data_IF_775096323787
#
_entry.id   IF_775096323787
#
_cell.length_a   1.000
_cell.length_b   1.000
_cell.length_c   1.000
_cell.angle_alpha   90.00
_cell.angle_beta   90.00
_cell.angle_gamma   90.00
#
_symmetry.space_group_name_H-M   'P 1'
#
loop_
_entity.id
_entity.type
_entity.pdbx_description
1 polymer ?
#
# COMPACT_ATOMS: atom_id res chain seq x y z
N UNK A 1 4.96 -12.39 -21.86
CA UNK A 1 3.25 -11.54 -21.80
C UNK A 1 2.81 -10.20 -21.88
N UNK A 2 2.75 -9.69 -22.98
CA UNK A 2 2.61 -8.19 -22.93
C UNK A 2 1.28 -7.73 -22.29
N UNK A 3 1.70 -6.69 -20.84
CA UNK A 3 0.51 -6.67 -20.42
C UNK A 3 -0.24 -5.15 -21.53
N UNK A 4 -1.53 -5.71 -21.52
CA UNK A 4 -2.64 -4.78 -22.48
C UNK A 4 -2.53 -3.46 -22.13
N UNK A 5 -3.26 -2.40 -23.09
CA UNK A 5 -3.01 -0.91 -22.73
C UNK A 5 -4.59 -0.69 -22.46
N UNK A 6 -5.60 -1.34 -21.98
CA UNK A 6 -6.32 -0.82 -21.58
C UNK A 6 -7.29 -0.14 -20.41
N UNK A 7 -6.28 0.96 -20.32
CA UNK A 7 -6.40 1.82 -18.62
C UNK A 7 -6.39 3.34 -19.44
N UNK A 8 -7.78 4.23 -20.34
CA UNK A 8 -7.89 5.17 -20.79
C UNK A 8 -8.59 6.39 -19.28
N UNK A 9 -8.40 5.51 -18.68
CA UNK A 9 -8.89 6.01 -16.87
C UNK A 9 -7.56 5.65 -16.10
N UNK A 10 -7.07 6.41 -15.24
CA UNK A 10 -6.60 5.68 -13.53
C UNK A 10 -6.63 4.47 -12.96
N UNK A 11 -7.22 3.34 -13.88
CA UNK A 11 -7.81 2.37 -13.26
C UNK A 11 -7.71 1.06 -13.75
N UNK A 12 -7.05 0.33 -13.59
CA UNK A 12 -6.74 -0.93 -14.33
C UNK A 12 -6.12 -1.96 -13.40
N UNK A 13 -6.86 -3.19 -13.95
CA UNK A 13 -6.13 -4.54 -12.81
C UNK A 13 -4.92 -4.82 -13.22
N UNK A 14 -3.95 -4.21 -12.72
CA UNK A 14 -2.16 -5.09 -12.76
C UNK A 14 -2.43 -5.93 -11.85
N UNK A 15 -1.67 -7.67 -11.67
CA UNK A 15 -1.60 -8.25 -11.32
C UNK A 15 -2.84 -8.39 -9.83
N UNK A 16 -3.63 -8.30 -9.62
CA UNK A 16 -4.60 -7.96 -8.95
C UNK A 16 -4.64 -6.88 -8.16
N UNK A 17 -3.94 -5.43 -8.83
CA UNK A 17 -4.21 -4.69 -8.42
C UNK A 17 -5.00 -3.30 -9.23
N UNK A 18 -6.47 -2.73 -8.29
CA UNK A 18 -7.10 -1.80 -9.35
C UNK A 18 -6.57 -0.91 -9.63
N UNK A 19 -5.01 -0.59 -9.65
CA UNK A 19 -4.70 0.53 -10.14
C UNK A 19 -3.00 0.39 -10.24
N UNK A 20 -3.05 0.39 -11.60
CA UNK A 20 -1.48 -0.18 -12.24
C UNK A 20 -0.13 1.32 -11.37
N UNK A 21 0.63 0.57 -11.32
CA UNK A 21 1.65 1.50 -10.96
C UNK A 21 1.53 1.73 -9.37
N UNK A 22 1.02 1.09 -8.79
CA UNK A 22 0.85 1.29 -7.00
C UNK A 22 1.50 0.00 -6.38
N UNK A 23 1.43 0.08 -5.10
CA UNK A 23 1.67 -0.76 -4.29
C UNK A 23 0.83 -0.96 -2.94
N UNK A 24 0.43 -1.75 -2.27
CA UNK A 24 -0.38 -1.84 -1.09
C UNK A 24 0.81 -1.58 0.52
N UNK A 25 0.93 -1.17 1.13
CA UNK A 25 1.06 -1.63 2.44
C UNK A 25 0.16 -1.78 3.37
N UNK A 26 0.06 -2.99 4.03
CA UNK A 26 -0.67 -3.26 5.05
C UNK A 26 0.03 -3.15 6.39
N UNK A 27 -0.57 -3.21 7.69
CA UNK A 27 -0.66 -2.95 8.62
C UNK A 27 -0.87 -3.89 9.20
N UNK A 28 -0.84 -5.25 10.03
CA UNK A 28 -1.70 -6.56 10.31
C UNK A 28 -1.13 -6.44 11.75
N UNK A 29 -2.02 -6.83 12.90
CA UNK A 29 -1.63 -7.51 14.02
C UNK A 29 -1.19 -8.98 13.88
N UNK A 30 -0.75 -9.35 15.12
CA UNK A 30 -0.31 -10.67 15.10
C UNK A 30 -1.51 -11.81 15.07
N UNK A 31 -2.28 -11.73 15.25
CA UNK A 31 -3.81 -12.51 14.16
C UNK A 31 -4.45 -12.32 13.10
N UNK A 32 -3.04 -11.00 12.43
CA UNK A 32 -3.46 -10.84 10.95
C UNK A 32 -4.61 -9.98 10.75
N UNK A 33 -5.35 -9.95 11.74
CA UNK A 33 -5.97 -8.34 11.57
C UNK A 33 -5.30 -7.26 10.77
N UNK A 34 -6.35 -6.77 9.95
CA UNK A 34 -5.84 -5.38 9.40
C UNK A 34 -6.30 -4.67 9.58
N UNK A 35 -5.28 -3.37 10.30
CA UNK A 35 -5.43 -2.12 11.22
C UNK A 35 -5.15 -1.14 10.05
N UNK A 36 -4.41 -1.21 9.07
CA UNK A 36 -4.53 -0.09 8.69
C UNK A 36 -3.68 -0.61 6.78
N UNK A 37 -4.21 0.12 6.25
CA UNK A 37 -3.98 0.21 4.49
C UNK A 37 -3.38 1.53 3.94
N UNK A 38 -2.29 1.45 3.31
CA UNK A 38 -1.55 2.59 2.67
C UNK A 38 -1.35 1.96 1.06
N UNK A 39 -1.20 3.14 0.26
CA UNK A 39 -1.16 2.76 -1.15
C UNK A 39 -0.29 4.14 -1.56
N UNK A 40 0.96 3.37 -2.18
CA UNK A 40 2.41 3.92 -2.51
C UNK A 40 2.25 3.71 -4.03
N UNK A 41 2.93 4.69 -4.82
CA UNK A 41 3.36 4.77 -5.83
C UNK A 41 4.45 3.28 -6.25
N UNK A 42 4.38 2.77 -7.02
CA UNK A 42 5.25 1.35 -7.54
C UNK A 42 7.02 2.35 -7.50
N UNK A 43 7.00 3.04 -7.69
CA UNK A 43 8.24 3.49 -7.64
C UNK A 43 9.12 3.69 -6.29
N UNK A 44 8.13 3.84 -5.26
CA UNK A 44 9.48 4.57 -3.57
C UNK A 44 9.24 3.20 -3.20
N UNK A 45 10.01 3.34 -2.00
CA UNK A 45 11.04 2.18 -1.49
C UNK A 45 9.80 1.85 -0.08
N UNK A 46 10.06 0.38 -0.35
CA UNK A 46 8.70 -0.22 0.70
C UNK A 46 8.88 0.11 1.96
N UNK A 47 10.32 -0.17 2.38
CA UNK A 47 10.73 -0.21 3.85
C UNK A 47 10.55 1.35 4.06
N UNK A 48 10.99 2.28 3.70
CA UNK A 48 11.32 3.85 3.74
C UNK A 48 9.30 4.37 3.87
N UNK A 49 8.96 3.72 2.98
CA UNK A 49 7.38 3.77 2.89
C UNK A 49 6.91 3.25 4.26
N UNK A 50 7.14 2.09 4.70
CA UNK A 50 6.45 1.29 5.45
C UNK A 50 6.58 2.24 7.00
N UNK A 51 8.37 2.73 7.36
CA UNK A 51 8.64 2.56 7.88
C UNK A 51 7.94 4.57 8.16
N UNK A 52 7.79 5.44 7.36
CA UNK A 52 7.26 6.52 7.28
C UNK A 52 5.44 6.63 7.78
N UNK A 53 5.06 5.42 7.38
CA UNK A 53 3.70 5.13 7.84
C UNK A 53 3.44 4.30 9.53
N UNK A 54 5.15 4.07 9.82
CA UNK A 54 4.30 3.67 10.89
C UNK A 54 4.57 4.67 11.96
N UNK A 55 5.74 5.89 11.87
CA UNK A 55 5.78 6.93 12.46
C UNK A 55 4.65 7.71 12.73
N UNK A 56 4.05 7.63 11.51
CA UNK A 56 2.52 8.66 11.54
C UNK A 56 1.66 8.24 12.25
N UNK A 57 1.70 7.01 12.55
CA UNK A 57 0.59 6.04 13.54
C UNK A 57 0.96 5.73 14.40
N UNK A 58 1.94 5.95 14.70
CA UNK A 58 2.34 6.41 16.30
C UNK A 58 2.44 7.39 17.23
N UNK A 59 2.28 8.03 16.47
CA UNK A 59 1.38 9.76 17.00
C UNK A 59 0.48 10.33 17.26
N UNK A 60 -0.34 9.13 16.54
CA UNK A 60 -2.15 9.35 16.91
C UNK A 60 -2.44 8.11 17.62
N UNK A 61 -2.03 7.18 17.81
CA UNK A 61 -2.35 5.75 18.50
C UNK A 61 -1.35 5.62 19.80
N UNK A 62 -1.57 5.37 20.92
CA UNK A 62 -1.19 4.58 22.15
C UNK A 62 -0.95 3.50 21.84
N UNK A 63 -1.73 2.35 21.17
CA UNK A 63 -1.18 0.98 21.01
C UNK A 63 -0.67 0.71 20.16
N UNK A 64 0.00 1.63 19.46
CA UNK A 64 1.45 1.03 18.39
C UNK A 64 2.58 1.88 18.57
N UNK A 65 3.09 2.43 20.17
CA UNK A 65 3.85 2.59 20.52
C UNK A 65 5.10 1.47 21.38
#
# INVERSE_FOLDING_TARGET
MKNTAISTRCVGDDAGKRTKGRKRIFLVDTLSNLLTCCVVAAHCHDGASAARLWDALTLDNELLD
#
